data_IF_915928714993
#
_entry.id   IF_915928714993
#
_cell.length_a   1.000
_cell.length_b   1.000
_cell.length_c   1.000
_cell.angle_alpha   90.00
_cell.angle_beta   90.00
_cell.angle_gamma   90.00
#
_symmetry.space_group_name_H-M   'P 1'
#
loop_
_entity.id
_entity.type
_entity.pdbx_description
1 polymer ?
#
# COMPACT_ATOMS: atom_id res chain seq x y z
N UNK A 1 -28.28 -16.74 2.80
CA UNK A 1 -28.51 -17.74 2.42
C UNK A 1 -29.24 -17.83 1.03
N UNK A 2 -29.87 -16.38 0.58
CA UNK A 2 -30.81 -16.68 -0.98
C UNK A 2 -29.62 -15.87 -2.01
N UNK A 3 -28.74 -15.64 -2.26
CA UNK A 3 -27.79 -15.02 -2.80
C UNK A 3 -26.95 -16.12 -3.92
N UNK A 4 -26.56 -17.50 -3.95
CA UNK A 4 -25.98 -18.19 -3.95
C UNK A 4 -26.03 -18.25 -5.28
N UNK A 5 -25.13 -18.11 -6.52
CA UNK A 5 -26.04 -17.93 -7.99
C UNK A 5 -26.06 -19.45 -8.32
N UNK A 6 -27.43 -19.92 -9.35
CA UNK A 6 -26.80 -21.31 -9.96
C UNK A 6 -25.90 -21.58 -9.68
N UNK A 7 -25.55 -23.24 -9.38
CA UNK A 7 -24.67 -24.24 -9.42
C UNK A 7 -23.62 -24.02 -8.28
N UNK A 8 -23.89 -22.99 -7.05
CA UNK A 8 -22.88 -23.10 -5.97
C UNK A 8 -23.56 -24.30 -4.93
N UNK A 9 -22.85 -24.82 -3.81
CA UNK A 9 -23.53 -25.15 -2.65
C UNK A 9 -23.14 -25.43 -1.44
N UNK A 10 -23.61 -25.24 -0.83
CA UNK A 10 -23.20 -25.24 0.95
C UNK A 10 -23.24 -26.35 1.68
N UNK A 11 -22.25 -26.35 2.44
CA UNK A 11 -22.12 -27.03 3.14
C UNK A 11 -22.63 -26.52 4.68
N UNK A 12 -23.79 -27.03 5.19
CA UNK A 12 -24.28 -26.70 6.83
C UNK A 12 -23.43 -27.44 7.37
N UNK A 13 -22.96 -26.62 8.39
CA UNK A 13 -22.34 -26.90 9.85
C UNK A 13 -22.66 -27.98 10.18
N UNK A 14 -23.84 -28.27 10.81
CA UNK A 14 -24.73 -29.43 10.87
C UNK A 14 -24.52 -30.51 10.07
N UNK A 15 -23.23 -30.52 8.64
CA UNK A 15 -23.36 -31.91 8.49
C UNK A 15 -21.90 -31.99 8.37
N UNK A 16 -20.91 -31.09 9.15
CA UNK A 16 -19.59 -31.42 9.61
C UNK A 16 -18.75 -31.54 11.13
N UNK A 17 -20.59 -31.51 11.63
CA UNK A 17 -20.56 -31.97 13.57
C UNK A 17 -20.12 -33.44 13.66
N UNK A 18 -20.62 -34.10 12.75
CA UNK A 18 -20.05 -35.99 12.94
C UNK A 18 -18.62 -35.54 12.66
N UNK A 19 -17.67 -34.83 11.71
CA UNK A 19 -16.52 -35.45 11.82
C UNK A 19 -15.76 -34.54 12.59
N UNK A 20 -15.93 -33.53 13.26
CA UNK A 20 -15.29 -32.72 13.78
C UNK A 20 -15.91 -32.04 14.88
N UNK A 21 -15.45 -31.73 16.24
CA UNK A 21 -15.92 -30.93 17.50
C UNK A 21 -15.58 -29.01 17.16
N UNK A 22 -16.06 -28.68 17.69
CA UNK A 22 -16.35 -27.09 17.52
C UNK A 22 -14.86 -26.54 17.11
N UNK A 23 -13.81 -27.04 17.74
CA UNK A 23 -12.26 -26.44 17.47
C UNK A 23 -11.46 -26.92 16.24
N UNK A 24 -12.37 -27.91 15.61
CA UNK A 24 -11.93 -28.31 14.19
C UNK A 24 -12.39 -28.35 13.30
N UNK A 25 -13.62 -27.87 13.30
CA UNK A 25 -14.84 -27.33 12.34
C UNK A 25 -14.00 -26.52 10.93
N UNK A 26 -12.95 -25.84 10.99
CA UNK A 26 -12.29 -24.91 10.02
C UNK A 26 -11.39 -26.18 9.25
N UNK A 27 -10.35 -27.19 9.95
CA UNK A 27 -9.77 -28.22 9.60
C UNK A 27 -10.50 -29.26 8.54
N UNK A 28 -11.85 -29.75 9.10
CA UNK A 28 -12.77 -30.15 8.37
C UNK A 28 -13.32 -29.72 7.22
N UNK A 29 -13.53 -28.56 7.35
CA UNK A 29 -13.77 -27.71 5.84
C UNK A 29 -12.98 -27.53 4.79
N UNK A 30 -11.71 -27.47 5.38
CA UNK A 30 -10.55 -27.64 4.53
C UNK A 30 -10.27 -29.33 4.04
N UNK A 31 -10.69 -29.99 4.84
CA UNK A 31 -10.77 -31.52 4.08
C UNK A 31 -12.13 -31.77 3.49
N UNK A 32 -13.15 -30.95 3.48
CA UNK A 32 -13.79 -31.26 2.51
C UNK A 32 -13.46 -30.41 0.94
N UNK A 33 -13.14 -29.02 1.32
CA UNK A 33 -12.80 -28.57 0.36
C UNK A 33 -11.66 -28.82 -0.55
N UNK A 34 -10.46 -29.44 -0.22
CA UNK A 34 -10.00 -30.20 -0.57
C UNK A 34 -9.61 -31.23 -1.61
N UNK A 35 -11.45 -31.90 -1.57
CA UNK A 35 -11.80 -33.22 -1.84
C UNK A 35 -12.52 -32.47 -3.40
N UNK A 36 -13.28 -31.51 -3.02
CA UNK A 36 -13.78 -31.19 -3.68
C UNK A 36 -12.96 -30.11 -4.56
N UNK A 37 -11.93 -29.78 -4.78
CA UNK A 37 -11.74 -28.68 -5.48
C UNK A 37 -10.39 -29.52 -6.16
N UNK A 38 -10.40 -31.03 -5.91
CA UNK A 38 -9.35 -31.98 -6.13
C UNK A 38 -7.45 -31.61 -5.71
N UNK A 39 -7.40 -31.03 -5.02
CA UNK A 39 -6.19 -30.86 -4.18
C UNK A 39 -5.71 -32.47 -3.40
N UNK A 40 -4.56 -32.35 -3.72
CA UNK A 40 -3.22 -34.09 -3.40
C UNK A 40 -3.40 -33.36 -1.84
N UNK A 41 -4.15 -35.08 -1.03
CA UNK A 41 -4.40 -34.80 0.32
C UNK A 41 -2.76 -34.66 1.23
N UNK A 42 -1.83 -35.51 0.72
CA UNK A 42 -0.90 -35.85 1.50
C UNK A 42 0.13 -33.95 1.45
N UNK A 43 -0.23 -33.33 0.29
CA UNK A 43 0.43 -31.96 0.49
C UNK A 43 -0.59 -31.12 1.16
N UNK A 44 -1.98 -31.15 1.68
CA UNK A 44 -2.47 -30.78 2.66
C UNK A 44 -2.62 -30.97 3.70
N UNK A 45 -1.84 -32.08 4.09
CA UNK A 45 -1.90 -32.59 5.29
C UNK A 45 0.08 -31.99 5.64
N UNK A 46 0.40 -32.00 4.92
CA UNK A 46 1.87 -31.37 4.81
C UNK A 46 1.56 -29.71 5.62
N UNK A 47 0.95 -29.43 5.12
CA UNK A 47 0.90 -28.15 5.09
C UNK A 47 0.30 -27.55 6.14
N UNK A 48 -1.09 -28.51 6.67
CA UNK A 48 -1.11 -28.42 8.14
C UNK A 48 -0.45 -28.55 9.36
N UNK A 49 0.58 -29.71 9.32
CA UNK A 49 1.54 -30.36 9.56
C UNK A 49 2.94 -29.16 10.16
N UNK A 50 2.66 -28.21 9.15
CA UNK A 50 3.81 -27.00 9.07
C UNK A 50 3.45 -26.10 9.87
N UNK A 51 1.90 -25.80 9.85
CA UNK A 51 1.61 -24.62 10.35
C UNK A 51 0.97 -25.08 12.05
N UNK A 52 0.98 -25.94 12.59
CA UNK A 52 0.34 -26.55 14.09
C UNK A 52 1.82 -27.36 14.86
N UNK A 53 2.51 -28.39 13.78
CA UNK A 53 3.55 -29.02 14.39
C UNK A 53 4.67 -28.68 14.87
N UNK A 54 4.68 -27.03 15.19
CA UNK A 54 5.59 -26.42 15.47
C UNK A 54 5.15 -26.28 17.26
N UNK A 55 3.91 -26.61 17.41
CA UNK A 55 3.68 -25.92 18.98
C UNK A 55 2.99 -27.22 19.95
N UNK A 56 2.41 -28.05 19.29
CA UNK A 56 1.82 -29.32 19.60
C UNK A 56 1.71 -30.34 18.70
N UNK A 57 2.43 -31.37 18.66
CA UNK A 57 2.12 -32.74 18.21
C UNK A 57 1.15 -32.97 18.09
N UNK A 58 0.44 -33.18 19.22
CA UNK A 58 -1.06 -34.31 19.38
C UNK A 58 -1.73 -33.30 18.82
N UNK A 59 -1.93 -31.74 18.89
CA UNK A 59 -3.09 -31.17 18.30
C UNK A 59 -2.51 -31.07 16.91
N UNK A 60 -1.86 -31.29 16.11
CA UNK A 60 -1.44 -31.55 14.63
C UNK A 60 -1.70 -32.93 14.41
N UNK A 61 -1.58 -34.37 14.94
CA UNK A 61 -2.03 -35.43 14.48
C UNK A 61 -3.95 -35.27 14.57
N UNK A 62 -4.24 -34.58 16.03
CA UNK A 62 -5.55 -34.55 15.43
C UNK A 62 -5.88 -33.46 14.72
N UNK A 63 -5.50 -32.63 14.24
CA UNK A 63 -5.83 -31.86 13.08
C UNK A 63 -6.14 -32.73 11.50
N UNK A 64 -4.91 -33.43 11.44
CA UNK A 64 -4.39 -34.29 10.26
C UNK A 64 -5.82 -35.52 10.04
N UNK A 65 -5.74 -36.28 11.54
CA UNK A 65 -7.21 -36.95 11.25
C UNK A 65 -8.67 -36.63 11.15
N UNK A 66 -8.76 -35.31 11.87
CA UNK A 66 -9.89 -34.65 10.94
C UNK A 66 -10.18 -34.12 9.77
N UNK A 67 -9.11 -34.09 9.17
CA UNK A 67 -8.69 -33.73 7.92
C UNK A 67 -9.01 -34.52 6.75
N UNK A 68 -8.57 -35.99 7.16
CA UNK A 68 -8.65 -37.20 6.69
C UNK A 68 -9.85 -37.62 6.52
N UNK A 69 -10.48 -37.94 7.55
CA UNK A 69 -12.03 -38.26 7.84
C UNK A 69 -13.02 -37.20 6.77
N UNK A 70 -12.85 -36.14 7.32
CA UNK A 70 -13.41 -35.23 6.45
C UNK A 70 -13.59 -35.12 4.98
N UNK A 71 -12.12 -35.32 4.35
CA UNK A 71 -12.00 -35.53 2.95
C UNK A 71 -12.81 -36.73 2.56
N UNK A 72 -12.81 -38.02 3.02
CA UNK A 72 -12.98 -39.23 2.82
C UNK A 72 -14.28 -39.17 2.71
N UNK A 73 -15.17 -38.62 4.36
CA UNK A 73 -16.50 -38.47 3.88
C UNK A 73 -17.60 -37.51 2.42
N UNK A 74 -16.66 -36.57 2.08
CA UNK A 74 -16.34 -35.36 0.94
C UNK A 74 -16.22 -36.49 -0.41
N UNK A 75 -15.69 -37.55 -0.40
CA UNK A 75 -15.59 -38.57 -1.80
C UNK A 75 -16.91 -39.23 -1.87
N UNK A 76 -17.65 -39.58 -0.72
CA UNK A 76 -18.86 -40.04 -0.94
C UNK A 76 -20.03 -39.11 -0.99
N UNK A 77 -20.00 -37.84 -0.73
CA UNK A 77 -21.08 -37.21 -1.06
C UNK A 77 -21.11 -36.89 -3.28
N UNK A 78 -21.67 -36.93 -3.47
CA UNK A 78 -21.95 -36.70 -5.04
C UNK A 78 -21.97 -35.19 -5.67
N UNK A 79 -20.63 -34.60 -4.86
CA UNK A 79 -20.37 -33.43 -5.38
C UNK A 79 -19.57 -33.16 -6.91
N UNK A 80 -19.96 -32.25 -7.67
CA UNK A 80 -18.98 -32.60 -8.76
C UNK A 80 -18.41 -30.89 -9.13
N UNK A 81 -17.76 -29.97 -8.84
CA UNK A 81 -16.81 -29.13 -9.28
C UNK A 81 -16.30 -29.02 -10.43
N UNK A 82 -15.77 -27.82 -11.49
CA UNK A 82 -14.54 -27.86 -12.12
C UNK A 82 -13.46 -28.18 -11.07
N UNK A 83 -12.59 -29.14 -11.30
CA UNK A 83 -11.48 -29.39 -10.45
C UNK A 83 -10.61 -28.52 -10.87
N UNK A 84 -9.72 -28.05 -9.92
CA UNK A 84 -8.53 -26.88 -10.45
C UNK A 84 -7.32 -27.48 -11.39
N UNK A 85 -7.23 -27.07 -12.10
CA UNK A 85 -5.70 -27.44 -13.00
C UNK A 85 -4.97 -27.62 -12.23
N UNK A 86 -3.98 -28.77 -12.83
CA UNK A 86 -2.37 -28.97 -12.10
C UNK A 86 -1.62 -28.14 -12.19
N UNK A 87 -0.98 -27.86 -11.28
CA UNK A 87 0.18 -26.25 -11.38
C UNK A 87 1.12 -27.07 -12.58
N UNK A 88 1.37 -25.31 -13.65
CA UNK A 88 2.50 -25.94 -14.22
C UNK A 88 3.68 -25.62 -13.63
N UNK A 89 4.72 -26.82 -13.76
CA UNK A 89 5.90 -27.19 -13.06
C UNK A 89 6.44 -25.61 -12.51
N UNK A 90 7.02 -25.82 -11.81
CA UNK A 90 7.97 -24.89 -10.52
C UNK A 90 8.41 -23.88 -11.05
N UNK A 91 7.20 -23.04 -10.22
CA UNK A 91 7.72 -21.58 -10.19
C UNK A 91 8.02 -21.66 -8.24
N UNK A 92 9.16 -21.55 -8.03
CA UNK A 92 9.26 -21.26 -6.64
C UNK A 92 8.41 -19.82 -6.46
N UNK A 93 6.82 -19.84 -6.18
CA UNK A 93 6.30 -18.81 -5.52
C UNK A 93 6.18 -18.71 -4.27
N UNK A 94 6.00 -17.37 -4.05
CA UNK A 94 6.04 -16.77 -2.36
C UNK A 94 3.87 -16.38 -2.48
N UNK A 95 3.34 -16.69 -0.81
CA UNK A 95 2.61 -16.31 -0.40
C UNK A 95 2.55 -14.95 0.01
N UNK A 96 1.94 -14.12 -0.33
CA UNK A 96 1.86 -12.92 0.10
C UNK A 96 0.79 -11.68 -0.26
N UNK A 97 0.65 -11.15 0.74
CA UNK A 97 -0.67 -9.69 1.03
C UNK A 97 0.03 -8.41 0.70
N UNK A 98 -0.89 -7.72 0.66
CA UNK A 98 -0.16 -5.93 0.58
C UNK A 98 0.98 -5.88 1.61
N UNK A 99 0.33 -5.58 2.65
CA UNK A 99 1.49 -5.65 4.05
C UNK A 99 2.30 -6.55 3.86
N UNK A 100 2.77 -7.92 3.70
CA UNK A 100 3.42 -8.75 4.01
C UNK A 100 4.68 -7.50 2.70
N UNK A 101 4.21 -6.98 1.52
CA UNK A 101 5.00 -6.74 0.75
C UNK A 101 5.41 -5.03 0.59
N UNK A 102 4.59 -4.62 0.99
CA UNK A 102 5.12 -3.16 1.91
C UNK A 102 5.74 -3.13 2.71
N UNK A 103 6.24 -4.11 4.16
CA UNK A 103 7.31 -4.37 5.01
C UNK A 103 8.48 -5.35 4.32
N UNK A 104 8.55 -5.74 3.22
CA UNK A 104 9.51 -6.44 3.04
C UNK A 104 10.10 -5.13 1.83
N UNK A 105 9.22 -4.61 1.19
CA UNK A 105 10.06 -3.59 0.64
C UNK A 105 11.00 -2.24 1.30
N UNK A 106 10.09 -1.99 2.37
CA UNK A 106 10.58 -1.33 3.34
C UNK A 106 12.16 -2.12 3.82
N UNK A 107 11.75 -2.77 4.17
CA UNK A 107 13.04 -3.97 4.49
C UNK A 107 14.65 -3.49 3.61
N UNK A 108 13.76 -4.05 2.18
CA UNK A 108 14.75 -3.81 1.11
C UNK A 108 15.15 -2.41 1.25
N UNK A 109 14.34 -1.27 1.29
CA UNK A 109 14.91 0.25 1.55
C UNK A 109 16.44 0.51 2.90
N UNK A 110 16.03 -0.49 3.32
CA UNK A 110 17.17 -0.49 4.77
C UNK A 110 15.96 0.38 5.60
N UNK A 111 14.97 0.24 6.38
CA UNK A 111 14.54 0.88 6.97
C UNK A 111 14.83 0.64 8.41
N UNK A 112 14.93 1.50 9.38
CA UNK A 112 16.16 1.02 10.70
C UNK A 112 15.22 1.15 11.59
N UNK A 113 13.83 2.53 11.44
CA UNK A 113 12.77 2.77 12.50
C UNK A 113 11.61 2.59 11.99
N UNK A 114 10.70 1.94 12.92
CA UNK A 114 9.44 2.25 12.96
C UNK A 114 8.06 2.28 13.97
N UNK A 115 7.56 2.98 13.75
CA UNK A 115 6.75 3.51 14.84
C UNK A 115 5.35 3.48 14.80
N UNK A 116 4.50 2.82 15.41
CA UNK A 116 3.07 2.87 15.13
C UNK A 116 2.28 2.53 16.37
N UNK A 117 1.09 2.94 16.16
CA UNK A 117 -0.13 2.72 16.91
C UNK A 117 -0.58 1.54 16.38
N UNK A 118 -1.75 0.28 17.07
CA UNK A 118 -2.41 -0.43 16.28
C UNK A 118 -3.00 -0.01 16.03
N UNK A 119 -3.25 0.02 14.52
CA UNK A 119 -4.90 0.39 13.71
C UNK A 119 -4.87 -0.43 12.70
N UNK A 120 -6.20 -1.36 12.27
CA UNK A 120 -7.02 -1.91 11.22
C UNK A 120 -6.76 -1.04 10.22
N UNK A 121 -6.15 -1.22 8.89
CA UNK A 121 -5.40 -2.91 8.39
C UNK A 121 -4.10 -2.68 8.27
N UNK A 122 -3.49 -1.82 8.66
CA UNK A 122 -2.01 -1.33 8.61
C UNK A 122 -1.37 -1.72 9.86
N UNK A 123 -1.54 -2.05 10.71
CA UNK A 123 -1.05 -2.91 12.07
C UNK A 123 0.06 -3.96 11.58
N UNK A 124 -0.32 -5.20 10.57
CA UNK A 124 0.21 -6.06 9.91
C UNK A 124 1.79 -5.99 9.54
N UNK A 125 1.92 -4.65 8.67
CA UNK A 125 2.96 -4.47 8.42
C UNK A 125 4.21 -4.02 9.34
N UNK A 126 4.03 -3.03 10.66
CA UNK A 126 4.73 -3.84 11.63
C UNK A 126 4.65 -4.89 12.48
N UNK A 127 3.97 -5.51 12.59
CA UNK A 127 3.86 -7.02 12.96
C UNK A 127 4.61 -7.90 12.08
N UNK A 128 4.63 -7.71 11.00
CA UNK A 128 5.90 -8.50 10.10
C UNK A 128 7.26 -7.66 10.21
N UNK A 129 7.29 -6.34 10.57
CA UNK A 129 9.15 -6.04 10.58
C UNK A 129 9.53 -6.64 12.14
N UNK A 130 8.54 -6.21 12.91
CA UNK A 130 9.16 -7.00 14.19
C UNK A 130 9.42 -8.16 14.15
N UNK A 131 8.79 -8.96 13.27
CA UNK A 131 9.29 -10.50 12.89
C UNK A 131 11.19 -10.54 12.35
N UNK A 132 11.46 -9.31 11.79
CA UNK A 132 12.74 -9.34 10.90
C UNK A 132 13.63 -8.65 11.91
N UNK A 133 12.96 -7.86 13.13
CA UNK A 133 14.10 -6.81 13.78
C UNK A 133 15.36 -6.88 14.55
N UNK A 134 15.21 -8.12 14.73
CA UNK A 134 16.73 -8.53 15.36
C UNK A 134 17.78 -8.78 14.17
N UNK A 135 17.20 -9.73 13.10
CA UNK A 135 18.37 -9.85 12.09
C UNK A 135 18.42 -8.51 10.56
N UNK A 136 17.16 -7.72 10.86
CA UNK A 136 17.77 -6.68 10.08
C UNK A 136 18.13 -5.44 10.65
N UNK A 137 18.40 -5.47 12.30
CA UNK A 137 18.56 -4.59 13.38
C UNK A 137 17.94 -3.16 13.05
N UNK A 138 16.97 -3.06 13.13
CA UNK A 138 15.56 -2.28 13.15
C UNK A 138 14.81 -2.20 14.38
N UNK A 139 14.59 -1.53 15.10
CA UNK A 139 13.85 -1.00 16.08
C UNK A 139 12.24 -0.65 15.64
N UNK A 140 11.67 -1.26 16.58
CA UNK A 140 10.05 -1.34 16.00
C UNK A 140 9.71 -0.72 17.48
N UNK A 141 9.12 0.27 17.68
CA UNK A 141 8.39 0.95 18.50
C UNK A 141 6.79 0.55 18.26
N UNK A 142 6.13 0.25 19.10
CA UNK A 142 4.46 0.94 19.99
C UNK A 142 4.63 1.87 20.50
N UNK A 143 4.01 2.87 20.03
CA UNK A 143 3.66 3.93 20.65
C UNK A 143 2.38 3.74 21.70
N UNK A 144 2.30 5.05 22.40
CA UNK A 144 1.46 5.36 22.98
C UNK A 144 -0.31 5.78 22.20
N UNK A 145 0.42 6.44 21.21
CA UNK A 145 -0.90 6.71 20.11
C UNK A 145 -0.18 7.32 18.92
N UNK A 146 -0.87 7.81 18.05
CA UNK A 146 -0.80 8.30 16.23
C UNK A 146 0.51 9.58 16.17
N UNK A 147 0.20 10.64 17.43
CA UNK A 147 0.92 11.60 17.68
C UNK A 147 2.25 11.15 18.11
N UNK A 148 2.77 10.29 19.01
CA UNK A 148 3.79 10.07 19.62
C UNK A 148 4.56 9.10 18.33
N UNK A 149 4.12 8.38 17.87
CA UNK A 149 4.35 7.53 16.79
C UNK A 149 5.17 8.36 15.19
N UNK A 150 4.48 9.13 14.58
CA UNK A 150 5.02 10.08 13.93
C UNK A 150 6.03 10.91 14.40
N UNK A 151 6.06 11.70 15.42
CA UNK A 151 6.72 12.23 16.10
C UNK A 151 8.14 11.34 16.13
N UNK A 152 8.21 10.34 17.32
CA UNK A 152 9.42 9.04 17.17
C UNK A 152 10.09 9.10 15.77
N UNK A 153 9.32 8.77 14.52
CA UNK A 153 9.69 8.45 12.96
C UNK A 153 10.69 9.81 12.70
N UNK A 154 10.12 10.88 12.85
CA UNK A 154 10.43 11.85 12.47
C UNK A 154 12.22 12.10 13.11
N UNK A 155 11.63 11.98 14.89
CA UNK A 155 12.96 12.23 15.74
C UNK A 155 14.08 11.03 15.00
N UNK A 156 14.11 10.14 14.64
CA UNK A 156 14.46 8.93 14.46
C UNK A 156 15.89 9.54 12.86
N UNK A 157 14.54 9.61 12.07
CA UNK A 157 14.97 9.93 10.75
C UNK A 157 16.01 11.24 10.92
N UNK A 158 16.00 12.33 11.54
CA UNK A 158 16.55 13.26 11.87
C UNK A 158 18.16 12.75 12.59
N UNK A 159 18.24 12.18 13.71
CA UNK A 159 19.23 11.22 14.18
C UNK A 159 19.76 10.21 13.07
N UNK A 160 18.91 10.18 12.00
CA UNK A 160 19.76 9.31 10.47
C UNK A 160 19.82 7.62 10.31
N UNK A 161 18.34 7.44 11.22
CA UNK A 161 17.58 6.24 10.81
C UNK A 161 16.63 6.33 9.81
N UNK A 162 16.48 6.00 8.68
CA UNK A 162 15.63 5.52 7.60
C UNK A 162 14.12 4.97 8.47
N UNK A 163 13.02 5.79 7.84
CA UNK A 163 12.04 5.78 9.36
C UNK A 163 10.53 5.47 8.97
N UNK A 164 9.69 5.10 9.41
CA UNK A 164 8.59 5.34 8.81
C UNK A 164 7.33 4.39 9.79
N UNK A 165 6.24 5.09 9.74
CA UNK A 165 4.95 5.03 10.17
C UNK A 165 4.08 4.23 9.76
N UNK A 166 3.11 3.31 10.07
CA UNK A 166 1.59 2.99 9.66
C UNK A 166 0.74 2.81 10.20
N UNK A 167 -0.25 3.51 9.65
CA UNK A 167 -1.59 4.23 10.27
C UNK A 167 -2.76 3.73 9.42
N UNK A 168 -4.11 4.05 9.30
CA UNK A 168 -5.17 4.43 9.51
C UNK A 168 -5.82 5.74 9.15
N UNK A 169 -6.84 6.07 8.50
CA UNK A 169 -7.28 7.29 7.79
C UNK A 169 -7.48 7.86 9.35
N UNK A 170 -8.18 7.02 10.49
CA UNK A 170 -8.30 8.01 11.85
C UNK A 170 -7.04 8.84 12.23
N UNK A 171 -6.38 7.31 12.55
CA UNK A 171 -5.02 7.79 13.19
C UNK A 171 -3.88 8.62 12.59
N UNK A 172 -4.46 8.85 11.11
CA UNK A 172 -3.42 9.79 10.22
C UNK A 172 -4.49 11.31 10.46
N UNK A 173 -5.79 11.09 10.52
CA UNK A 173 -5.98 12.42 11.31
C UNK A 173 -4.99 13.20 12.69
N UNK A 174 -4.74 12.19 13.56
CA UNK A 174 -3.38 12.43 14.78
C UNK A 174 -2.33 13.32 14.31
N UNK A 175 -2.10 12.61 13.04
CA UNK A 175 -0.68 12.97 12.73
C UNK A 175 -0.27 14.43 12.04
N UNK A 176 -1.72 15.27 11.27
CA UNK A 176 -1.61 16.02 10.35
C UNK A 176 -0.55 17.24 10.87
N UNK A 177 -0.19 17.65 11.99
CA UNK A 177 0.09 18.84 12.04
C UNK A 177 1.88 18.10 11.85
N UNK A 178 1.85 16.67 12.87
CA UNK A 178 3.67 16.02 12.39
C UNK A 178 4.44 16.26 10.96
N UNK A 179 3.14 15.62 9.91
CA UNK A 179 3.13 16.07 8.65
C UNK A 179 3.74 17.43 8.27
N UNK A 180 3.37 18.81 9.04
CA UNK A 180 3.99 19.84 8.39
C UNK A 180 5.52 19.68 9.26
N UNK A 181 5.19 19.43 10.33
CA UNK A 181 6.96 19.54 10.82
C UNK A 181 7.89 18.70 10.00
N UNK A 182 7.25 18.05 9.36
CA UNK A 182 8.12 16.87 8.69
C UNK A 182 8.62 17.52 6.87
N UNK A 183 7.96 18.61 6.98
CA UNK A 183 7.96 19.78 5.94
C UNK A 183 8.50 20.56 6.01
N UNK A 184 9.00 21.23 7.31
CA UNK A 184 9.44 22.70 7.66
C UNK A 184 11.08 21.98 8.06
N UNK A 185 11.10 20.98 8.50
CA UNK A 185 12.64 20.99 8.98
C UNK A 185 13.46 20.15 7.92
N UNK A 186 12.04 19.61 6.67
CA UNK A 186 12.97 19.00 5.75
C UNK A 186 13.63 17.44 6.02
N UNK A 187 12.57 16.80 6.77
CA UNK A 187 13.39 15.44 7.46
C UNK A 187 12.37 14.80 6.88
N UNK A 188 12.92 13.66 6.21
CA UNK A 188 12.45 12.48 5.34
C UNK A 188 11.11 11.50 6.46
N UNK A 189 10.70 11.22 5.84
CA UNK A 189 9.56 9.88 6.55
C UNK A 189 8.54 9.63 6.04
N UNK A 190 8.28 7.74 5.95
CA UNK A 190 7.60 7.20 4.88
C UNK A 190 6.63 7.31 5.81
N UNK A 191 5.11 7.30 5.39
CA UNK A 191 3.89 7.16 5.89
C UNK A 191 3.15 6.46 5.14
N UNK A 192 2.67 5.06 6.10
CA UNK A 192 1.87 4.33 5.27
C UNK A 192 -0.09 4.57 5.62
N UNK A 193 -0.70 4.79 4.81
CA UNK A 193 -2.58 4.95 5.68
C UNK A 193 -2.92 3.59 4.81
N UNK A 194 -3.24 2.77 5.89
CA UNK A 194 -4.11 1.91 5.66
C UNK A 194 -5.61 1.96 5.19
N UNK A 195 -6.49 2.81 4.19
CA UNK A 195 -7.82 2.98 3.97
C UNK A 195 -8.53 1.70 4.40
N UNK A 196 -9.60 2.57 5.18
CA UNK A 196 -11.27 1.70 5.68
C UNK A 196 -12.23 3.06 5.68
N UNK A 197 -13.52 2.53 5.55
CA UNK A 197 -14.66 3.31 5.44
C UNK A 197 -14.68 3.94 6.93
N UNK A 198 -14.71 5.53 6.37
CA UNK A 198 -14.79 6.50 7.83
C UNK A 198 -16.04 7.09 7.98
N UNK A 199 -16.61 8.06 8.40
CA UNK A 199 -15.52 8.88 9.36
C UNK A 199 -15.68 8.12 10.72
N UNK A 200 -14.39 8.81 11.74
CA UNK A 200 -14.54 7.91 12.91
C UNK A 200 -13.71 6.26 12.79
N UNK A 201 -14.29 5.75 13.61
CA UNK A 201 -13.91 4.25 13.39
C UNK A 201 -15.01 3.50 12.34
N UNK A 202 -15.80 4.02 11.99
CA UNK A 202 -16.51 3.40 10.39
C UNK A 202 -16.64 2.11 10.77
N UNK A 203 -15.74 1.57 9.20
CA UNK A 203 -16.24 -0.09 9.41
C UNK A 203 -14.66 -0.85 9.07
N UNK A 204 -14.09 -0.67 10.55
CA UNK A 204 -12.60 -1.34 10.79
C UNK A 204 -11.83 -2.76 10.04
N UNK A 205 -13.01 -3.53 9.33
CA UNK A 205 -12.47 -4.51 8.26
C UNK A 205 -12.88 -4.58 7.22
N UNK A 206 -13.53 -3.21 6.88
CA UNK A 206 -13.74 -3.26 5.05
C UNK A 206 -12.86 -2.39 4.51
N UNK A 207 -13.32 -2.45 3.30
CA UNK A 207 -12.39 -1.12 2.19
C UNK A 207 -12.89 -0.37 1.89
N UNK A 208 -12.20 0.98 1.19
CA UNK A 208 -12.73 2.06 1.19
C UNK A 208 -11.32 2.60 0.34
N UNK A 209 -11.77 3.83 -0.54
CA UNK A 209 -10.55 4.81 -0.76
C UNK A 209 -10.96 6.12 -0.61
N UNK A 210 -11.16 6.23 0.63
CA UNK A 210 -11.58 7.72 0.89
C UNK A 210 -10.86 8.80 1.41
N UNK A 211 -9.36 8.30 1.32
CA UNK A 211 -8.36 9.31 2.23
C UNK A 211 -7.32 10.02 1.51
N UNK A 212 -7.57 10.04 0.21
CA UNK A 212 -6.86 10.43 -0.80
C UNK A 212 -6.91 12.17 -0.52
N UNK A 213 -8.05 12.68 -0.55
CA UNK A 213 -8.04 14.35 -0.73
C UNK A 213 -7.51 14.55 0.59
N UNK A 214 -7.64 13.93 2.11
CA UNK A 214 -7.32 14.27 3.03
C UNK A 214 -5.89 14.70 2.92
N UNK A 215 -5.24 13.39 2.45
CA UNK A 215 -3.87 13.25 2.59
C UNK A 215 -2.85 13.93 1.44
N UNK A 216 -3.31 14.51 0.66
CA UNK A 216 -3.31 15.22 -0.33
C UNK A 216 -3.36 17.01 0.38
N UNK A 217 -4.19 17.42 1.50
CA UNK A 217 -4.85 18.27 2.19
C UNK A 217 -3.90 18.20 3.36
N UNK A 218 -3.29 17.18 4.49
CA UNK A 218 -2.88 16.99 5.43
C UNK A 218 -1.96 17.79 5.29
N UNK A 219 -1.70 18.50 6.96
CA UNK A 219 -0.85 19.47 7.33
C UNK A 219 -1.11 20.89 6.86
N UNK A 220 -0.48 22.05 7.87
CA UNK A 220 -1.11 23.20 7.56
C UNK A 220 0.17 24.11 6.37
N UNK A 221 0.47 25.01 5.90
CA UNK A 221 1.14 25.46 4.83
C UNK A 221 1.57 24.73 3.63
N UNK A 222 2.67 25.33 2.77
CA UNK A 222 2.74 24.78 1.66
C UNK A 222 4.01 23.61 1.45
N UNK A 223 4.07 22.88 1.31
CA UNK A 223 5.06 21.93 0.98
C UNK A 223 5.01 20.52 0.26
N UNK A 224 6.19 19.88 -0.67
CA UNK A 224 6.03 18.90 -1.39
C UNK A 224 6.01 17.72 -0.70
N UNK A 225 5.06 16.94 -1.23
CA UNK A 225 5.01 15.52 -1.14
C UNK A 225 4.85 14.75 -2.14
N UNK A 226 4.73 13.14 -2.19
CA UNK A 226 4.60 12.20 -3.41
C UNK A 226 3.35 11.34 -2.38
N UNK A 227 2.87 10.81 -3.40
CA UNK A 227 1.79 9.89 -2.53
C UNK A 227 1.51 8.84 -4.01
N UNK A 228 1.76 7.34 -3.46
CA UNK A 228 1.51 6.46 -3.81
C UNK A 228 0.52 5.76 -3.76
N UNK A 229 -0.13 4.95 -4.24
CA UNK A 229 -1.35 4.30 -4.22
C UNK A 229 -0.75 3.20 -5.41
N UNK A 230 -0.42 1.62 -4.70
CA UNK A 230 -0.37 0.21 -5.45
C UNK A 230 -1.59 0.17 -5.83
N UNK A 231 -1.50 -1.20 -6.60
CA UNK A 231 -2.84 -1.78 -7.19
C UNK A 231 -2.64 -3.63 -7.46
N UNK A 232 -1.27 -3.85 -6.80
CA UNK A 232 -1.09 -5.15 -6.75
C UNK A 232 -0.11 -5.55 -5.72
N UNK A 233 -0.12 -6.70 -5.38
CA UNK A 233 0.69 -7.33 -4.08
C UNK A 233 2.25 -7.01 -4.41
N UNK A 234 2.37 -6.88 -5.55
CA UNK A 234 3.76 -6.97 -6.02
C UNK A 234 4.30 -4.88 -6.29
N UNK A 235 2.99 -4.35 -6.68
CA UNK A 235 3.59 -3.03 -6.21
C UNK A 235 3.39 -2.74 -5.29
N UNK A 236 3.03 -2.82 -4.26
CA UNK A 236 3.09 -2.56 -3.11
C UNK A 236 4.50 -2.60 -2.44
N UNK A 237 5.58 -3.90 -2.90
CA UNK A 237 7.01 -4.03 -3.01
C UNK A 237 7.35 -2.62 -3.32
N UNK A 238 7.08 -2.58 -4.83
CA UNK A 238 7.99 -1.70 -5.65
C UNK A 238 8.24 -0.16 -4.58
N UNK A 239 6.11 0.27 -4.40
CA UNK A 239 6.42 1.42 -4.29
C UNK A 239 6.97 1.85 -2.89
N UNK A 240 6.91 0.69 -1.72
CA UNK A 240 7.81 0.82 -0.69
C UNK A 240 8.84 1.33 -0.52
N UNK A 241 9.99 0.43 -1.28
CA UNK A 241 11.46 0.83 -1.71
C UNK A 241 11.23 1.82 -2.05
N UNK A 242 10.70 2.56 -3.23
CA UNK A 242 10.76 3.96 -3.81
C UNK A 242 10.41 5.05 -2.86
N UNK A 243 9.44 4.35 -1.84
CA UNK A 243 8.85 5.99 -0.96
C UNK A 243 10.03 5.96 -0.29
N UNK A 244 10.67 5.25 0.53
CA UNK A 244 11.73 5.71 1.17
C UNK A 244 13.34 5.92 0.12
N UNK A 245 13.13 5.98 -0.91
CA UNK A 245 14.35 6.66 -1.89
C UNK A 245 13.78 7.82 -1.98
N UNK A 246 12.89 8.21 -2.49
CA UNK A 246 12.13 9.76 -2.54
C UNK A 246 12.02 10.62 -1.31
N UNK A 247 11.71 10.19 -0.27
CA UNK A 247 11.89 10.72 1.19
C UNK A 247 13.04 10.99 1.44
N UNK A 248 13.80 10.22 1.17
CA UNK A 248 15.40 10.29 1.37
C UNK A 248 15.99 11.61 0.45
N UNK A 249 15.79 11.15 -1.01
CA UNK A 249 16.72 12.14 -1.65
C UNK A 249 15.67 13.66 -1.65
N UNK A 250 14.40 13.87 -1.53
CA UNK A 250 13.73 15.23 -1.53
C UNK A 250 13.70 15.28 -0.33
N UNK A 251 13.92 14.80 0.93
CA UNK A 251 14.32 15.41 2.67
C UNK A 251 12.48 15.94 2.59
N UNK A 252 11.73 14.54 3.10
CA UNK A 252 10.42 15.80 3.14
C UNK A 252 9.48 13.91 3.32
N UNK A 253 7.74 14.36 3.30
CA UNK A 253 6.72 13.23 3.99
C UNK A 253 6.84 12.37 2.10
N UNK A 254 6.56 11.18 2.44
CA UNK A 254 6.36 10.54 0.84
C UNK A 254 5.00 9.91 1.85
N UNK A 255 4.11 9.35 1.22
CA UNK A 255 3.05 8.42 1.23
C UNK A 255 2.05 7.51 0.66
N UNK A 256 1.86 6.39 1.34
CA UNK A 256 1.46 5.39 0.74
C UNK A 256 0.27 4.89 1.35
N UNK A 257 -1.00 4.84 0.45
CA UNK A 257 -1.76 4.67 0.26
C UNK A 257 -2.46 3.15 -0.20
N UNK A 258 -2.59 2.36 0.57
CA UNK A 258 -3.42 1.16 0.80
C UNK A 258 -4.64 1.04 0.89
N UNK A 259 -5.44 -0.24 0.96
CA UNK A 259 -7.02 -0.46 1.37
C UNK A 259 -6.96 -1.71 2.23
N UNK A 260 -7.99 -2.08 3.10
CA UNK A 260 -8.00 -3.20 3.60
C UNK A 260 -7.99 -4.37 2.69
N UNK A 261 -8.60 -3.91 1.49
CA UNK A 261 -8.67 -5.41 0.54
C UNK A 261 -7.14 -5.76 -0.04
N UNK A 262 -6.35 -4.40 -0.42
CA UNK A 262 -5.22 -5.20 -1.00
C UNK A 262 -4.24 -5.45 0.54
N UNK A 263 -4.06 -4.51 1.31
CA UNK A 263 -3.73 -5.42 2.74
C UNK A 263 -4.14 -6.88 2.93
N UNK A 264 -4.97 -7.68 2.69
CA UNK A 264 -4.80 -8.67 3.62
C UNK A 264 -5.42 -9.62 2.13
N UNK A 265 -5.48 -9.34 0.90
CA UNK A 265 -5.24 -9.77 -0.23
C UNK A 265 -4.26 -10.71 -1.11
N UNK A 266 -4.07 -12.04 -0.22
CA UNK A 266 -3.29 -12.68 -0.64
C UNK A 266 -3.16 -13.51 -1.95
N UNK A 267 -1.74 -13.26 -2.85
CA UNK A 267 -1.63 -14.02 -4.14
C UNK A 267 -0.29 -14.80 -4.24
N UNK A 268 0.07 -15.60 -5.14
CA UNK A 268 1.63 -15.64 -5.29
C UNK A 268 1.92 -14.92 -6.18
N UNK A 269 3.29 -14.30 -5.40
CA UNK A 269 4.23 -13.61 -6.55
C UNK A 269 5.48 -14.76 -6.54
N UNK A 270 6.21 -14.08 -7.52
CA UNK A 270 7.50 -14.51 -7.96
C UNK A 270 8.27 -14.11 -6.73
N UNK A 271 9.15 -14.71 -6.23
CA UNK A 271 10.45 -14.11 -5.36
C UNK A 271 11.22 -12.53 -6.06
N UNK A 272 11.05 -11.65 -5.60
CA UNK A 272 11.30 -10.35 -5.61
C UNK A 272 13.45 -10.22 -5.72
N UNK A 273 13.75 -9.97 -7.00
CA UNK A 273 15.54 -10.03 -7.48
C UNK A 273 15.51 -9.08 -6.72
N UNK A 274 16.09 -9.34 -5.32
CA UNK A 274 16.63 -8.37 -4.03
C UNK A 274 17.72 -7.22 -4.73
N UNK A 275 18.82 -7.89 -5.28
CA UNK A 275 20.04 -7.46 -5.95
C UNK A 275 19.88 -5.91 -6.56
N UNK A 276 18.65 -5.84 -7.00
CA UNK A 276 17.98 -4.36 -7.93
C UNK A 276 17.56 -3.41 -7.17
N UNK A 277 17.66 -3.63 -6.03
CA UNK A 277 16.98 -2.43 -5.05
C UNK A 277 17.74 -2.87 -3.57
N UNK A 278 19.27 -1.58 -3.99
CA UNK A 278 20.31 -1.32 -2.79
C UNK A 278 19.74 -0.50 -1.72
N UNK A 279 19.72 -0.66 -0.36
CA UNK A 279 19.63 0.12 0.50
C UNK A 279 19.29 1.36 0.19
N UNK A 280 18.77 1.73 1.10
CA UNK A 280 18.66 3.89 0.79
C UNK A 280 19.41 4.41 2.11
N UNK A 281 20.98 4.95 2.19
CA UNK A 281 21.29 5.51 2.95
C UNK A 281 21.23 6.69 3.18
N UNK A 282 20.80 6.94 4.27
CA UNK A 282 20.10 8.20 4.81
C UNK A 282 21.55 9.20 5.28
N UNK A 283 21.06 10.74 4.85
CA UNK A 283 22.28 11.62 4.68
C UNK A 283 23.28 11.90 3.54
N UNK A 284 23.87 12.76 4.07
CA UNK A 284 25.30 12.89 3.06
C UNK A 284 26.38 11.93 3.82
N UNK A 285 26.85 11.04 4.05
CA UNK A 285 28.42 10.58 4.69
C UNK A 285 29.37 10.42 3.91
N UNK A 286 29.51 10.53 3.09
CA UNK A 286 30.71 10.85 2.00
C UNK A 286 31.00 12.31 1.09
N UNK A 287 30.64 13.25 1.60
CA UNK A 287 30.39 13.79 1.09
C UNK A 287 31.57 15.49 1.73
N UNK A 288 32.69 15.71 0.88
CA UNK A 288 32.93 16.89 0.84
C UNK A 288 31.89 18.51 1.83
N UNK A 289 32.04 18.86 2.46
CA UNK A 289 30.52 19.60 2.99
C UNK A 289 31.40 21.21 2.78
N UNK A 290 31.16 21.91 2.44
CA UNK A 290 31.41 23.89 1.96
C UNK A 290 31.32 24.37 3.61
N UNK A 291 32.00 25.00 4.19
CA UNK A 291 32.20 25.63 5.29
C UNK A 291 32.06 27.23 5.22
N UNK A 292 31.11 27.50 6.28
CA UNK A 292 30.48 26.91 6.89
C UNK A 292 29.16 26.17 7.08
N UNK A 293 28.93 24.77 7.59
CA UNK A 293 27.86 24.34 6.91
C UNK A 293 26.35 24.87 7.39
N UNK A 294 25.67 24.57 6.57
CA UNK A 294 24.34 25.26 6.39
C UNK A 294 23.10 23.67 6.24
N UNK A 295 22.49 23.38 7.01
CA UNK A 295 21.38 22.67 6.99
C UNK A 295 21.04 22.92 5.94
N UNK A 296 20.30 23.87 5.96
CA UNK A 296 18.90 24.61 4.98
C UNK A 296 19.21 25.36 3.60
N UNK A 297 20.98 25.15 3.38
CA UNK A 297 21.20 25.78 2.37
C UNK A 297 20.61 26.22 0.54
N UNK A 298 20.50 27.18 0.50
CA UNK A 298 19.93 26.87 -0.52
C UNK A 298 20.84 26.69 -1.75
N UNK A 299 19.99 25.99 -2.20
CA UNK A 299 20.78 25.01 -3.47
C UNK A 299 19.90 25.31 -4.60
N UNK A 300 20.31 25.14 -6.01
CA UNK A 300 19.81 24.96 -7.42
C UNK A 300 18.26 24.11 -7.14
N UNK A 301 18.65 23.17 -6.78
CA UNK A 301 17.51 21.86 -6.69
C UNK A 301 16.48 21.97 -5.46
N UNK A 302 17.02 22.88 -4.49
CA UNK A 302 16.23 22.97 -3.40
C UNK A 302 16.24 21.83 -2.38
N UNK A 303 17.52 21.09 -2.87
CA UNK A 303 17.70 20.36 -1.67
C UNK A 303 19.21 20.47 -0.98
N UNK A 304 19.20 20.60 0.03
CA UNK A 304 20.35 21.24 1.17
C UNK A 304 21.14 19.59 1.02
N UNK A 305 22.30 19.76 1.54
CA UNK A 305 23.14 18.32 2.05
C UNK A 305 22.94 18.57 3.45
N UNK A 306 22.01 17.09 3.79
CA UNK A 306 21.58 16.89 5.11
C UNK A 306 22.88 15.76 5.67
N UNK A 307 23.54 16.45 6.42
CA UNK A 307 24.47 15.76 7.54
C UNK A 307 23.50 15.37 8.63
N UNK A 308 24.02 14.08 9.32
CA UNK A 308 23.32 13.42 10.25
C UNK A 308 24.27 13.81 11.83
N UNK A 309 23.27 14.16 12.90
CA UNK A 309 24.17 14.89 14.16
C UNK A 309 24.48 13.73 14.69
N UNK A 310 25.83 14.39 15.16
CA UNK A 310 27.06 13.33 15.81
C UNK A 310 27.51 12.43 14.76
N UNK A 311 27.57 12.99 13.45
CA UNK A 311 28.50 11.73 12.53
C UNK A 311 29.59 12.83 12.23
N UNK A 312 29.41 14.27 12.56
CA UNK A 312 30.50 14.88 11.94
C UNK A 312 31.09 16.20 13.02
N UNK A 313 32.11 16.37 12.94
CA UNK A 313 32.21 17.86 13.34
C UNK A 313 30.89 19.03 13.31
N UNK A 314 30.12 18.98 12.62
CA UNK A 314 29.16 19.95 12.35
C UNK A 314 27.92 20.14 13.29
N UNK A 315 27.47 21.33 13.63
CA UNK A 315 26.51 20.92 14.57
C UNK A 315 25.08 21.10 13.14
N UNK A 316 24.25 20.58 13.61
CA UNK A 316 23.18 19.83 13.23
C UNK A 316 21.55 20.97 13.82
N UNK A 317 21.43 22.02 12.99
CA UNK A 317 20.08 22.66 13.74
C UNK A 317 19.04 22.84 12.53
N UNK A 318 17.63 22.52 13.22
CA UNK A 318 16.27 23.06 12.35
C UNK A 318 15.67 23.27 13.33
N UNK A 319 14.66 24.23 13.01
CA UNK A 319 13.65 24.53 14.26
C UNK A 319 12.08 24.27 12.96
N UNK A 320 11.30 24.54 13.93
CA UNK A 320 9.59 24.09 13.82
C UNK A 320 9.13 25.73 12.97
N UNK A 321 9.80 26.92 13.68
CA UNK A 321 9.58 28.12 12.76
C UNK A 321 10.52 28.10 11.93
N UNK A 322 10.26 28.92 11.32
CA UNK A 322 10.91 29.48 10.21
C UNK A 322 12.64 30.01 10.36
N UNK A 323 12.79 29.52 9.31
CA UNK A 323 14.88 29.24 9.70
C UNK A 323 15.64 30.18 8.83
N UNK A 324 16.84 30.47 9.22
CA UNK A 324 17.88 30.58 8.23
C UNK A 324 18.39 29.31 7.60
N UNK A 325 19.45 29.72 6.55
CA UNK A 325 20.19 28.50 5.91
C UNK A 325 20.98 27.41 7.65
N UNK A 326 21.35 27.73 8.19
CA UNK A 326 22.07 26.95 9.18
C UNK A 326 20.68 26.72 10.65
N UNK A 327 19.68 27.17 10.18
CA UNK A 327 18.96 25.86 11.10
C UNK A 327 18.16 27.26 12.40
N UNK A 328 19.23 28.40 12.67
CA UNK A 328 18.24 29.54 13.49
C UNK A 328 17.29 29.75 12.85
N UNK A 329 16.60 30.26 13.83
CA UNK A 329 15.09 31.11 14.03
C UNK A 329 15.06 32.34 13.65
N UNK A 330 14.06 32.33 12.34
CA UNK A 330 14.20 33.99 11.61
C UNK A 330 12.83 34.58 11.87
N UNK A 331 12.38 35.79 12.07
CA UNK A 331 11.31 36.58 11.57
C UNK A 331 11.32 37.29 10.21
N UNK A 332 12.76 37.27 9.74
CA UNK A 332 13.16 37.95 8.41
C UNK A 332 12.42 37.73 6.93
N UNK A 333 11.18 38.23 6.52
CA UNK A 333 10.03 37.66 5.49
C UNK A 333 11.28 37.47 4.45
N UNK A 334 12.16 38.42 3.94
CA UNK A 334 12.90 37.85 2.89
C UNK A 334 13.67 36.49 3.06
N UNK A 335 14.51 36.53 4.16
CA UNK A 335 14.16 34.44 4.54
C UNK A 335 13.17 33.75 4.22
N UNK A 336 12.05 34.23 4.99
CA UNK A 336 10.91 33.19 4.33
C UNK A 336 10.39 32.88 3.08
N UNK A 337 10.13 33.92 2.49
CA UNK A 337 9.87 34.05 0.61
C UNK A 337 10.98 33.04 0.21
N UNK A 338 11.80 33.26 0.46
CA UNK A 338 13.33 32.56 -0.14
C UNK A 338 13.28 30.78 0.10
N UNK A 339 13.07 30.81 1.49
CA UNK A 339 12.68 29.19 2.02
C UNK A 339 11.40 28.62 1.86
N UNK A 340 10.33 29.30 1.60
CA UNK A 340 9.52 28.56 1.08
C UNK A 340 9.35 28.19 -0.57
N UNK A 341 10.36 29.35 -1.23
CA UNK A 341 10.60 28.96 -2.73
C UNK A 341 11.05 27.86 -2.38
N UNK A 342 12.46 27.80 -1.79
CA UNK A 342 13.39 26.54 -1.72
C UNK A 342 12.94 25.23 -1.49
N UNK A 343 11.86 25.14 -0.92
CA UNK A 343 10.94 23.94 -0.35
C UNK A 343 10.30 23.66 -1.30
N UNK A 344 9.44 24.47 -1.70
CA UNK A 344 8.12 24.30 -3.05
C UNK A 344 9.35 23.81 -4.24
N UNK A 345 10.34 24.40 -5.03
CA UNK A 345 10.81 23.77 -6.08
C UNK A 345 11.67 22.26 -6.11
N UNK A 346 11.60 21.61 -4.73
CA UNK A 346 11.65 20.18 -4.63
C UNK A 346 10.65 19.43 -5.07
N UNK A 347 9.25 20.04 -5.65
CA UNK A 347 8.55 19.60 -6.25
C UNK A 347 8.91 19.21 -7.88
N UNK A 348 9.68 19.95 -8.54
CA UNK A 348 9.83 20.12 -9.74
C UNK A 348 10.60 18.74 -10.15
N UNK A 349 11.60 18.28 -8.96
CA UNK A 349 12.24 17.09 -8.89
C UNK A 349 11.53 16.16 -8.97
N UNK A 350 10.63 15.67 -7.68
CA UNK A 350 9.49 14.75 -7.51
C UNK A 350 8.51 14.68 -8.86
N UNK A 351 8.19 15.72 -9.94
CA UNK A 351 7.99 15.30 -10.77
C UNK A 351 8.51 14.68 -11.85
N UNK A 352 9.72 14.99 -11.81
CA UNK A 352 10.54 13.88 -13.27
C UNK A 352 10.38 12.80 -12.85
N UNK A 353 10.44 12.60 -11.45
CA UNK A 353 10.57 10.80 -11.17
C UNK A 353 8.99 10.26 -11.09
N UNK A 354 7.56 11.22 -10.91
CA UNK A 354 6.17 10.42 -11.45
C UNK A 354 6.42 9.12 -12.21
N UNK A 355 6.04 7.87 -11.74
CA UNK A 355 5.34 7.19 -12.51
C UNK A 355 4.63 7.14 -13.67
N UNK A 356 4.83 6.64 -14.19
CA UNK A 356 3.68 6.55 -15.22
C UNK A 356 2.24 5.66 -15.10
N UNK A 357 1.18 6.18 -15.68
CA UNK A 357 0.25 5.19 -15.25
C UNK A 357 0.32 4.10 -16.15
N UNK A 358 0.12 2.68 -15.83
CA UNK A 358 -0.29 1.51 -16.74
C UNK A 358 -1.06 1.74 -17.56
N UNK A 359 -1.10 1.03 -18.60
CA UNK A 359 -1.85 1.12 -19.31
C UNK A 359 -2.20 -0.77 -19.69
N UNK A 360 -3.70 -0.89 -20.13
CA UNK A 360 -3.88 -2.38 -20.43
C UNK A 360 -5.14 -2.85 -21.35
N UNK A 361 -4.98 -2.81 -22.38
CA UNK A 361 -6.23 -3.79 -23.32
C UNK A 361 -5.94 -2.17 -24.38
N UNK A 362 -7.08 -2.39 -25.01
CA UNK A 362 -6.92 -2.02 -26.94
C UNK A 362 -6.30 -0.19 -26.50
N UNK A 363 -5.88 -0.23 -27.66
CA UNK A 363 -4.96 1.22 -28.01
C UNK A 363 -6.01 2.33 -27.96
N UNK A 364 -6.90 2.15 -29.05
CA UNK A 364 -7.80 3.13 -29.50
C UNK A 364 -9.19 2.73 -28.41
N UNK A 365 -9.34 2.70 -27.14
CA UNK A 365 -10.61 2.01 -26.57
C UNK A 365 -11.76 3.33 -26.85
N UNK A 366 -13.40 2.04 -27.15
CA UNK A 366 -14.42 2.79 -27.22
C UNK A 366 -14.61 3.49 -25.57
N UNK A 367 -14.25 2.36 -24.11
CA UNK A 367 -14.04 2.77 -22.76
C UNK A 367 -13.07 2.47 -22.56
N UNK A 368 -12.52 3.43 -21.98
CA UNK A 368 -11.32 3.39 -20.88
C UNK A 368 -12.22 3.59 -19.20
N UNK A 369 -11.51 2.44 -18.66
CA UNK A 369 -11.21 2.53 -17.02
C UNK A 369 -10.19 3.40 -16.63
N UNK A 370 -10.30 4.08 -15.43
CA UNK A 370 -9.05 5.18 -14.83
C UNK A 370 -9.36 4.39 -13.47
N UNK A 371 -8.50 3.87 -12.68
CA UNK A 371 -8.36 3.35 -11.46
C UNK A 371 -6.99 3.68 -11.23
N UNK A 372 -6.98 3.87 -9.34
CA UNK A 372 -5.91 3.77 -8.60
C UNK A 372 -6.06 2.97 -7.37
N UNK A 373 -4.90 2.75 -6.45
CA UNK A 373 -4.84 1.86 -5.70
C UNK A 373 -5.54 -0.31 -6.23
N UNK A 374 -5.92 -0.67 -4.97
CA UNK A 374 -6.66 -1.92 -5.41
C UNK A 374 -7.77 -2.19 -6.27
N UNK A 375 -8.26 -1.19 -6.81
CA UNK A 375 -9.35 -1.25 -7.54
C UNK A 375 -8.54 -1.78 -9.42
N UNK A 376 -7.04 -2.09 -9.56
CA UNK A 376 -6.56 -2.40 -10.78
C UNK A 376 -7.09 -3.61 -11.24
N UNK A 377 -7.01 -4.44 -10.40
CA UNK A 377 -7.57 -5.94 -11.17
C UNK A 377 -9.24 -6.25 -11.05
N UNK A 378 -9.63 -5.45 -11.20
CA UNK A 378 -11.06 -5.69 -11.45
C UNK A 378 -11.64 -4.61 -12.40
N UNK A 379 -10.75 -3.57 -13.00
CA UNK A 379 -10.82 -2.91 -13.96
C UNK A 379 -10.60 -3.55 -15.43
N UNK A 380 -9.22 -4.15 -15.27
CA UNK A 380 -7.90 -4.73 -16.21
C UNK A 380 -8.96 -6.20 -16.33
N UNK A 381 -9.94 -6.87 -15.81
CA UNK A 381 -10.62 -8.20 -15.92
C UNK A 381 -11.89 -7.38 -16.35
N UNK A 382 -12.26 -6.22 -16.12
CA UNK A 382 -13.48 -5.84 -16.61
C UNK A 382 -13.30 -5.28 -18.18
N UNK A 383 -12.61 -4.90 -18.17
CA UNK A 383 -11.94 -4.47 -19.71
C UNK A 383 -11.41 -5.56 -20.59
N UNK A 384 -10.83 -6.58 -19.89
CA UNK A 384 -10.71 -7.92 -20.89
C UNK A 384 -12.45 -8.74 -20.94
N UNK A 385 -13.39 -9.09 -20.33
CA UNK A 385 -14.53 -9.20 -20.29
C UNK A 385 -15.15 -8.08 -21.59
N UNK A 386 -15.41 -7.05 -21.62
CA UNK A 386 -16.25 -6.47 -22.84
C UNK A 386 -15.11 -6.58 -24.19
N UNK A 387 -14.08 -6.66 -23.94
CA UNK A 387 -13.00 -7.01 -24.72
C UNK A 387 -13.56 -8.30 -25.40
N UNK A 388 -13.88 -9.87 -24.85
CA UNK A 388 -14.12 -10.55 -24.96
C UNK A 388 -15.61 -10.65 -25.87
N UNK A 389 -16.32 -9.57 -25.44
CA UNK A 389 -17.72 -9.62 -26.23
C UNK A 389 -17.47 -8.42 -27.62
N UNK A 390 -16.35 -8.01 -28.06
CA UNK A 390 -16.01 -7.00 -28.95
C UNK A 390 -16.12 -6.19 -28.78
N UNK A 391 -16.38 -5.28 -27.77
CA UNK A 391 -15.90 -4.03 -27.32
C UNK A 391 -14.67 -3.55 -27.04
N UNK A 392 -14.22 -2.54 -27.65
CA UNK A 392 -12.86 -2.49 -27.46
C UNK A 392 -12.93 -1.03 -26.12
N UNK A 393 -12.02 -2.29 -25.31
CA UNK A 393 -12.00 -1.38 -23.74
C UNK A 393 -10.54 -1.63 -23.25
N UNK A 394 -10.30 -0.62 -22.76
CA UNK A 394 -8.56 -0.54 -21.76
C UNK A 394 -8.92 -0.19 -20.39
N UNK A 395 -7.96 -0.44 -19.73
CA UNK A 395 -7.69 0.18 -17.90
C UNK A 395 -6.66 1.19 -18.54
N UNK A 396 -6.74 2.73 -17.68
CA UNK A 396 -5.75 3.31 -17.30
C UNK A 396 -5.05 3.66 -16.06
N UNK A 397 -4.34 2.87 -15.02
CA UNK A 397 -4.27 2.54 -13.90
C UNK A 397 -3.18 3.45 -13.41
N UNK A 398 -3.02 4.03 -11.90
CA UNK A 398 -2.59 5.06 -11.53
C UNK A 398 -1.86 4.75 -10.09
N UNK A 399 -0.63 3.83 -9.71
CA UNK A 399 0.13 3.11 -8.70
C UNK A 399 1.06 4.81 -8.00
N UNK A 400 0.50 5.83 -8.35
CA UNK A 400 1.18 6.69 -8.25
C UNK A 400 -0.10 8.05 -8.15
N UNK A 401 -0.75 8.84 -7.50
CA UNK A 401 -1.72 9.34 -7.54
C UNK A 401 -1.46 11.21 -6.95
N UNK A 402 0.28 11.04 -6.80
CA UNK A 402 0.81 12.45 -6.50
C UNK A 402 1.71 12.50 -6.45
N UNK A 403 2.98 13.72 -7.25
CA UNK A 403 2.35 14.30 -8.46
C UNK A 403 1.81 14.13 -9.69
N UNK A 404 0.59 14.44 -10.11
CA UNK A 404 0.02 14.17 -11.52
C UNK A 404 0.72 14.77 -12.42
N UNK A 405 1.02 14.10 -13.72
CA UNK A 405 1.72 14.81 -14.96
C UNK A 405 0.61 14.14 -15.99
N UNK A 406 0.11 15.57 -16.43
CA UNK A 406 -0.69 15.18 -17.38
C UNK A 406 -0.49 15.26 -18.26
N UNK A 407 0.81 15.51 -19.12
CA UNK A 407 1.11 14.96 -20.38
C UNK A 407 1.99 13.28 -20.38
N UNK A 408 1.87 12.49 -19.74
CA UNK A 408 1.85 10.90 -19.06
C UNK A 408 0.71 10.12 -19.59
N UNK A 409 -1.10 10.83 -19.72
CA UNK A 409 -1.97 10.25 -19.59
C UNK A 409 -2.63 11.02 -20.27
N UNK A 410 -3.05 12.33 -20.23
CA UNK A 410 -4.04 13.48 -21.04
C UNK A 410 -4.95 12.67 -22.76
N UNK A 411 -3.77 12.46 -23.65
CA UNK A 411 -3.31 11.99 -24.72
C UNK A 411 -4.37 10.65 -24.84
N UNK A 412 -4.05 9.63 -23.92
CA UNK A 412 -4.85 8.94 -23.66
C UNK A 412 -6.13 8.76 -23.36
N UNK A 413 -6.71 9.56 -22.80
CA UNK A 413 -7.65 9.90 -21.98
C UNK A 413 -8.65 10.11 -23.26
N UNK A 414 -8.00 11.30 -24.09
CA UNK A 414 -8.78 11.90 -25.08
C UNK A 414 -8.95 11.03 -26.57
N UNK A 415 -8.59 10.32 -26.35
CA UNK A 415 -8.51 9.39 -27.47
C UNK A 415 -9.89 8.17 -27.18
N UNK A 416 -9.99 7.75 -25.67
CA UNK A 416 -11.09 7.16 -25.33
C UNK A 416 -12.52 7.58 -25.82
N UNK A 417 -13.66 6.94 -26.25
CA UNK A 417 -15.06 7.49 -26.50
C UNK A 417 -15.43 7.61 -25.21
N UNK A 418 -15.06 6.62 -23.91
CA UNK A 418 -16.04 7.22 -23.07
C UNK A 418 -15.15 7.03 -21.79
N UNK A 419 -14.57 7.61 -21.00
CA UNK A 419 -13.40 7.97 -19.79
C UNK A 419 -14.66 7.08 -18.90
N UNK A 420 -14.31 6.61 -17.75
CA UNK A 420 -14.53 5.85 -16.75
C UNK A 420 -13.55 6.01 -15.49
N UNK A 421 -13.89 6.76 -14.36
CA UNK A 421 -13.42 6.75 -13.34
C UNK A 421 -14.60 5.25 -12.33
N UNK A 422 -12.97 4.73 -11.66
CA UNK A 422 -13.50 3.71 -10.89
C UNK A 422 -13.28 3.89 -9.52
N UNK A 423 -14.06 3.97 -8.51
CA UNK A 423 -13.08 4.30 -6.82
C UNK A 423 -13.91 3.77 -6.17
N UNK A 424 -13.60 3.33 -5.05
CA UNK A 424 -13.85 2.73 -3.87
C UNK A 424 -14.39 3.99 -2.50
N UNK A 425 -14.87 4.96 -3.23
CA UNK A 425 -15.01 6.44 -2.17
C UNK A 425 -16.68 6.79 -3.03
N UNK A 426 -17.21 7.30 -2.24
CA UNK A 426 -18.18 8.18 -2.49
C UNK A 426 -18.12 9.36 -3.67
N UNK A 427 -17.64 10.13 -3.70
CA UNK A 427 -17.05 11.00 -4.48
C UNK A 427 -16.47 11.31 -5.33
N UNK A 428 -15.56 10.68 -5.87
CA UNK A 428 -14.63 10.12 -6.92
C UNK A 428 -13.77 11.33 -6.73
N UNK A 429 -12.86 11.00 -5.69
CA UNK A 429 -11.76 11.95 -5.85
C UNK A 429 -10.41 12.13 -6.28
N UNK A 430 -10.32 11.05 -6.95
CA UNK A 430 -9.07 10.38 -8.07
C UNK A 430 -9.76 11.48 -9.25
N UNK A 431 -11.19 11.39 -9.93
CA UNK A 431 -11.70 12.10 -10.77
C UNK A 431 -11.40 13.57 -10.61
N UNK A 432 -11.77 13.84 -9.23
CA UNK A 432 -11.49 15.60 -9.12
C UNK A 432 -10.43 16.18 -9.24
N UNK A 433 -9.21 15.16 -8.93
CA UNK A 433 -7.54 15.45 -8.68
C UNK A 433 -7.38 15.53 -10.23
N UNK A 434 -7.89 14.70 -10.78
CA UNK A 434 -7.28 14.63 -12.44
C UNK A 434 -8.19 16.07 -13.26
N UNK A 435 -9.37 16.41 -12.69
CA UNK A 435 -9.95 17.78 -13.33
C UNK A 435 -9.35 19.10 -12.56
N UNK A 436 -8.86 19.16 -11.08
CA UNK A 436 -8.35 20.11 -10.88
C UNK A 436 -6.89 20.34 -11.26
N UNK A 437 -6.23 19.03 -11.46
CA UNK A 437 -4.87 19.37 -11.77
C UNK A 437 -4.29 19.66 -13.86
N UNK A 438 -5.64 18.78 -14.39
CA UNK A 438 -5.40 19.18 -15.68
C UNK A 438 -6.39 19.74 -16.40
N UNK A 439 -7.70 20.27 -15.23
CA UNK A 439 -9.05 20.40 -16.87
C UNK A 439 -9.68 19.27 -17.09
N UNK A 440 -9.25 18.26 -17.51
CA UNK A 440 -9.86 17.44 -17.82
C UNK A 440 -10.85 17.22 -17.02
N UNK A 441 -12.25 16.69 -17.42
CA UNK A 441 -13.71 16.37 -16.29
C UNK A 441 -13.71 14.57 -17.03
N UNK A 442 -13.95 13.71 -16.40
CA UNK A 442 -14.36 12.20 -16.41
C UNK A 442 -15.76 12.85 -16.03
N UNK A 443 -16.65 12.57 -16.92
CA UNK A 443 -18.19 12.51 -16.35
C UNK A 443 -18.96 11.04 -16.31
N UNK A 444 -18.02 9.84 -16.05
CA UNK A 444 -18.64 9.09 -15.73
C UNK A 444 -18.07 8.40 -14.75
N UNK A 445 -18.85 7.84 -13.50
CA UNK A 445 -17.64 7.25 -12.29
C UNK A 445 -18.96 6.07 -11.95
N UNK A 446 -18.19 4.95 -11.43
CA UNK A 446 -18.12 3.53 -11.10
C UNK A 446 -17.88 3.86 -9.59
N UNK A 447 -18.71 4.40 -8.52
CA UNK A 447 -18.47 4.05 -6.85
C UNK A 447 -19.19 2.96 -6.38
N UNK A 448 -17.99 2.81 -5.23
CA UNK A 448 -18.45 1.17 -4.48
C UNK A 448 -17.98 2.29 -3.09
N UNK A 449 -18.92 2.67 -2.09
CA UNK A 449 -18.71 2.78 -0.57
C UNK A 449 -19.67 2.01 0.16
N UNK A 450 -19.78 0.91 -0.30
CA UNK A 450 -20.38 -0.20 1.12
C UNK A 450 -19.68 -0.94 1.84
N UNK A 451 -18.21 -0.94 1.64
CA UNK A 451 -17.52 -1.59 2.45
C UNK A 451 -16.69 -2.91 2.05
N UNK A 452 -17.41 -2.86 0.43
CA UNK A 452 -16.96 -4.17 0.00
C UNK A 452 -16.09 -4.12 -0.93
N UNK A 453 -15.41 -4.77 -1.77
CA UNK A 453 -14.31 -4.42 -2.89
C UNK A 453 -15.04 -4.48 -4.36
N UNK A 454 -14.47 -3.41 -4.74
CA UNK A 454 -15.52 -3.00 -6.26
C UNK A 454 -14.58 -4.52 -7.39
N UNK A 455 -15.64 -5.02 -8.04
CA UNK A 455 -15.35 -6.36 -8.98
C UNK A 455 -15.98 -6.08 -9.86
N UNK A 456 -15.41 -7.00 -11.37
CA UNK A 456 -15.40 -6.92 -12.43
C UNK A 456 -17.24 -6.97 -12.80
N UNK A 457 -17.92 -7.28 -12.32
CA UNK A 457 -19.43 -7.52 -12.42
C UNK A 457 -19.79 -6.21 -11.83
N UNK A 458 -19.50 -5.78 -10.74
CA UNK A 458 -19.77 -4.33 -10.31
C UNK A 458 -19.40 -3.54 -11.57
N UNK A 459 -18.53 -3.01 -12.07
CA UNK A 459 -17.70 -2.28 -12.70
C UNK A 459 -18.97 -2.71 -14.16
N UNK A 460 -19.17 -3.95 -14.33
CA UNK A 460 -19.51 -3.74 -15.85
C UNK A 460 -21.21 -3.76 -15.79
N UNK A 461 -22.21 -3.63 -14.59
CA UNK A 461 -23.23 -2.91 -13.82
C UNK A 461 -23.35 -1.47 -14.20
N UNK A 462 -22.46 -0.87 -13.85
CA UNK A 462 -22.04 1.18 -14.44
C UNK A 462 -21.78 1.16 -15.43
N UNK A 463 -21.16 0.38 -16.19
CA UNK A 463 -21.20 0.67 -17.63
C UNK A 463 -22.30 0.99 -18.66
N UNK A 464 -23.33 0.26 -18.61
CA UNK A 464 -24.50 0.09 -19.25
C UNK A 464 -25.36 1.28 -19.25
#
# INVERSE_FOLDING_TARGET
QNELSEGGFVIADESLAPLATGKFLNTAAIGVASKVLGLDLDLVCKALSEQFGKKDEAVAKENEDVLKKAYQWSASQKVSVKKLSEPKKNSRRLMMNGNDCIALGALAAGVKFCAFYPMTPSTTISLNLIKWADSAEIVVEQAEDEISAINMAIGASFAGATSMVATSGGGFALMAEAVSLAGMTETPVVIVVGQRPGPATGLPTRTEQAELEFILHAGHGEFPRAVFAPGSVEECFEVAYRAFHLAEKYQGPVFILTDQFLADSFRAVEPFKLEKYPPVIAGCRNKTIEEPYHRHAFTESGISPRLIPGLSKHLVITDSDEHYEDGHITEDLDIRKRMVEKRLKKLEGLKTEALKPDFFGDKNPSVLFVSWGSTKGACEEAAALLSKKGMKAASLHFSQVWPLMGNQFLDILAKAKKVISVESNATGQFARLIRRETGFEIKNNVNRYDGLPITPEYILKGVS
#
